data_IF_054052421698
#
_entry.id   IF_054052421698
#
_cell.length_a   1.000
_cell.length_b   1.000
_cell.length_c   1.000
_cell.angle_alpha   90.00
_cell.angle_beta   90.00
_cell.angle_gamma   90.00
#
_symmetry.space_group_name_H-M   'P 1'
#
loop_
_entity.id
_entity.type
_entity.pdbx_description
1 polymer ?
#
# COMPACT_ATOMS: atom_id res chain seq x y z
N UNK A 1 0.56 34.91 -10.17
CA UNK A 1 0.24 33.62 -9.40
C UNK A 1 1.70 32.80 -9.84
N UNK A 2 1.92 32.32 -8.46
CA UNK A 2 3.06 31.11 -7.69
C UNK A 2 2.97 30.46 -9.11
N UNK A 3 3.99 29.95 -9.58
CA UNK A 3 4.01 28.40 -9.97
C UNK A 3 3.93 27.36 -9.07
N UNK A 4 3.38 26.80 -7.94
CA UNK A 4 3.81 25.61 -7.21
C UNK A 4 3.63 24.09 -7.88
N UNK A 5 4.50 23.60 -7.66
CA UNK A 5 4.29 21.96 -8.12
C UNK A 5 3.23 21.25 -7.41
N UNK A 6 2.78 20.27 -7.87
CA UNK A 6 1.95 19.49 -7.03
C UNK A 6 2.83 18.62 -5.80
N UNK A 7 3.73 18.45 -6.16
CA UNK A 7 5.01 17.66 -5.26
C UNK A 7 4.92 18.92 -4.14
N UNK A 8 5.42 20.22 -4.13
CA UNK A 8 5.83 21.28 -3.01
C UNK A 8 4.52 21.23 -2.17
N UNK A 9 3.44 21.36 -3.05
CA UNK A 9 1.73 21.44 -2.51
C UNK A 9 1.16 20.41 -1.82
N UNK A 10 1.90 19.17 -1.96
CA UNK A 10 1.64 18.19 -0.91
C UNK A 10 2.31 17.86 0.41
N UNK A 11 3.35 18.66 0.34
CA UNK A 11 4.40 18.98 1.27
C UNK A 11 4.09 20.11 2.27
N UNK A 12 3.31 20.76 1.67
CA UNK A 12 2.53 22.04 2.34
C UNK A 12 1.40 21.81 3.13
N UNK A 13 0.92 20.37 2.39
CA UNK A 13 -0.24 19.67 2.62
C UNK A 13 -0.06 18.68 4.04
N UNK A 14 0.82 18.30 4.24
CA UNK A 14 2.16 17.38 5.01
C UNK A 14 1.84 18.26 6.14
N UNK A 15 2.63 19.80 6.46
CA UNK A 15 2.83 20.96 7.09
C UNK A 15 1.47 20.74 8.00
N UNK A 16 0.38 21.02 7.47
CA UNK A 16 -0.61 21.37 7.79
C UNK A 16 -1.23 20.17 8.66
N UNK A 17 -1.09 19.12 7.91
CA UNK A 17 -1.60 17.80 9.26
C UNK A 17 -0.69 17.96 10.17
N UNK A 18 0.35 18.19 10.20
CA UNK A 18 1.14 18.10 11.14
C UNK A 18 1.15 19.49 12.43
N UNK A 19 0.46 20.69 11.73
CA UNK A 19 -0.08 21.76 12.85
C UNK A 19 -1.37 21.49 13.17
N UNK A 20 -2.25 20.01 12.80
CA UNK A 20 -3.42 19.59 13.40
C UNK A 20 -4.33 20.71 12.10
N UNK A 21 -3.99 21.38 11.75
CA UNK A 21 -4.90 22.36 10.85
C UNK A 21 -5.09 20.90 9.82
N UNK A 22 -6.41 20.10 10.04
CA UNK A 22 -6.74 19.57 9.36
C UNK A 22 -8.01 19.79 8.27
N UNK A 23 -8.77 20.35 8.64
CA UNK A 23 -10.25 21.10 7.74
C UNK A 23 -9.29 21.81 6.60
N UNK A 24 -7.99 22.73 6.82
CA UNK A 24 -7.62 23.00 5.69
C UNK A 24 -6.35 22.43 4.59
N UNK A 25 -5.99 20.91 5.53
CA UNK A 25 -5.34 20.12 4.64
C UNK A 25 -6.15 19.34 3.59
N UNK A 26 -7.53 19.00 4.67
CA UNK A 26 -8.54 18.23 3.36
C UNK A 26 -9.28 19.65 2.17
N UNK A 27 -9.21 20.85 2.39
CA UNK A 27 -9.94 21.65 1.91
C UNK A 27 -9.01 21.53 0.58
N UNK A 28 -7.83 21.54 0.72
CA UNK A 28 -6.19 21.55 -0.22
C UNK A 28 -6.15 20.47 -1.20
N UNK A 29 -6.16 19.24 -0.33
CA UNK A 29 -6.90 17.96 -1.19
C UNK A 29 -7.62 18.01 -1.65
N UNK A 30 -8.83 18.61 -1.54
CA UNK A 30 -10.18 18.56 -2.47
C UNK A 30 -9.74 19.68 -3.68
N UNK A 31 -8.95 20.72 -3.58
CA UNK A 31 -8.74 21.72 -4.22
C UNK A 31 -8.04 21.08 -5.77
N UNK A 32 -7.08 20.30 -4.99
CA UNK A 32 -6.04 19.01 -5.82
C UNK A 32 -6.92 18.38 -6.56
N UNK A 33 -7.78 17.46 -6.43
CA UNK A 33 -8.49 16.21 -6.67
C UNK A 33 -9.56 17.55 -8.02
N UNK A 34 -10.18 17.96 -7.19
CA UNK A 34 -10.90 19.26 -8.51
C UNK A 34 -10.33 19.51 -9.93
N UNK A 35 -9.12 19.40 -10.04
CA UNK A 35 -8.25 19.85 -11.27
C UNK A 35 -7.52 18.92 -11.64
N UNK A 36 -7.06 17.61 -10.57
CA UNK A 36 -6.37 16.36 -10.94
C UNK A 36 -7.24 15.00 -10.06
N UNK A 37 -8.41 14.87 -10.78
CA UNK A 37 -8.79 13.45 -9.89
C UNK A 37 -8.66 12.21 -9.69
N UNK A 38 -7.37 11.81 -10.70
CA UNK A 38 -6.72 10.93 -10.28
C UNK A 38 -5.20 10.99 -9.31
N UNK A 39 -5.41 12.15 -9.06
CA UNK A 39 -3.28 12.32 -8.17
C UNK A 39 -3.70 12.02 -6.79
N UNK A 40 -3.12 10.26 -6.69
CA UNK A 40 -3.03 9.37 -6.07
C UNK A 40 -2.24 9.93 -4.61
N UNK A 41 -1.78 11.05 -4.38
CA UNK A 41 -0.80 11.37 -3.14
C UNK A 41 -1.99 12.31 -2.42
N UNK A 42 -3.11 13.21 -3.42
CA UNK A 42 -4.18 13.61 -2.69
C UNK A 42 -5.33 13.15 -1.62
N UNK A 43 -5.27 12.06 -2.46
CA UNK A 43 -6.04 10.73 -1.63
C UNK A 43 -5.62 10.16 -0.35
N UNK A 44 -4.43 9.66 -0.25
CA UNK A 44 -3.81 9.62 0.30
C UNK A 44 -3.43 10.47 1.58
N UNK A 45 -3.09 11.60 1.73
CA UNK A 45 -3.19 13.01 2.52
C UNK A 45 -4.20 13.52 3.14
N UNK A 46 -5.58 13.41 1.89
CA UNK A 46 -6.81 13.48 2.69
C UNK A 46 -7.02 12.29 3.54
N UNK A 47 -6.87 11.08 3.56
CA UNK A 47 -7.14 10.05 4.40
C UNK A 47 -6.18 10.66 5.60
N UNK A 48 -4.84 10.67 5.77
CA UNK A 48 -4.38 10.83 6.81
C UNK A 48 -4.76 11.98 7.96
N UNK A 49 -5.18 13.39 7.17
CA UNK A 49 -6.14 14.41 7.60
C UNK A 49 -7.33 13.97 8.21
N UNK A 50 -8.40 12.93 7.68
CA UNK A 50 -9.18 12.43 7.75
C UNK A 50 -9.67 11.77 8.52
N UNK A 51 -8.18 10.65 8.94
CA UNK A 51 -7.81 9.98 10.39
C UNK A 51 -7.68 10.74 11.44
N UNK A 52 -6.66 11.81 11.32
CA UNK A 52 -6.28 12.54 12.19
C UNK A 52 -7.31 13.35 13.35
N UNK A 53 -8.11 13.56 12.21
CA UNK A 53 -9.81 14.46 12.82
C UNK A 53 -10.83 13.43 12.70
N UNK A 54 -10.49 11.93 13.01
CA UNK A 54 -11.00 10.84 13.65
C UNK A 54 -12.72 11.14 13.04
N UNK A 55 -12.59 11.43 11.49
CA UNK A 55 -13.21 11.28 10.37
C UNK A 55 -13.40 9.68 9.77
N UNK A 56 -13.32 8.66 10.81
CA UNK A 56 -12.81 7.38 10.46
C UNK A 56 -13.72 6.18 9.15
N UNK A 57 -14.68 7.11 9.47
CA UNK A 57 -15.99 6.12 7.88
C UNK A 57 -14.99 6.97 6.45
N UNK A 58 -14.54 8.01 6.74
CA UNK A 58 -14.26 9.11 5.70
C UNK A 58 -12.53 8.67 4.98
N UNK A 59 -12.00 8.42 6.27
CA UNK A 59 -10.42 8.16 5.87
C UNK A 59 -9.98 6.56 5.85
N UNK A 60 -11.44 5.54 6.31
CA UNK A 60 -10.96 3.70 5.46
C UNK A 60 -11.98 4.38 4.26
N UNK A 61 -12.83 5.41 3.51
CA UNK A 61 -13.16 5.12 1.89
C UNK A 61 -11.82 5.99 1.23
N UNK A 62 -11.43 6.74 1.74
CA UNK A 62 -10.14 7.15 0.99
C UNK A 62 -8.77 6.02 0.79
N UNK A 63 -8.57 5.29 2.24
CA UNK A 63 -7.28 4.29 1.86
C UNK A 63 -7.90 3.33 1.51
N UNK A 64 -9.13 3.35 1.18
CA UNK A 64 -9.63 1.73 0.52
C UNK A 64 -9.43 2.01 -1.33
N UNK A 65 -10.14 3.52 -1.82
CA UNK A 65 -9.31 4.26 -3.06
C UNK A 65 -8.13 4.49 -3.29
N UNK A 66 -7.03 4.32 -2.51
CA UNK A 66 -5.94 4.13 -2.54
C UNK A 66 -5.34 3.15 -2.82
N UNK A 67 -5.16 2.16 -1.95
CA UNK A 67 -5.64 0.64 -2.05
C UNK A 67 -6.18 0.01 -3.15
N UNK A 68 -7.04 0.36 -4.29
CA UNK A 68 -7.72 0.03 -5.25
C UNK A 68 -6.65 0.91 -6.87
N UNK A 69 -5.89 1.34 -6.59
CA UNK A 69 -4.91 1.61 -7.50
C UNK A 69 -3.64 1.45 -7.18
N UNK A 70 -3.54 1.33 -6.08
CA UNK A 70 -1.58 0.98 -5.05
C UNK A 70 -2.39 0.04 -4.17
N UNK A 71 -1.89 -1.21 -4.23
CA UNK A 71 -2.24 -1.99 -3.37
C UNK A 71 -1.23 -2.30 -2.54
N UNK A 72 0.01 -1.51 -3.07
CA UNK A 72 1.26 -1.52 -1.85
C UNK A 72 1.25 -1.04 -1.47
N UNK A 73 0.47 -0.03 -0.38
CA UNK A 73 0.66 1.29 0.32
C UNK A 73 0.65 0.84 1.43
N UNK A 74 1.63 1.35 2.53
CA UNK A 74 1.72 1.27 3.60
C UNK A 74 1.49 1.94 4.14
N UNK A 75 1.13 3.30 3.74
CA UNK A 75 0.20 4.45 4.85
C UNK A 75 -1.22 4.07 4.90
N UNK A 76 -2.10 3.41 3.92
CA UNK A 76 -3.41 2.99 3.84
C UNK A 76 -3.47 1.78 4.91
N UNK A 77 -2.30 1.19 4.80
CA UNK A 77 -2.69 -0.23 6.22
C UNK A 77 -2.46 0.27 7.29
N UNK A 78 -1.44 1.61 7.61
CA UNK A 78 -1.10 2.23 8.94
C UNK A 78 -2.80 2.56 9.43
N UNK A 79 -3.02 3.61 8.25
CA UNK A 79 -4.32 4.14 8.39
C UNK A 79 -5.67 3.34 8.88
N UNK A 80 -5.82 1.87 7.72
CA UNK A 80 -7.08 1.30 8.45
C UNK A 80 -6.55 0.37 10.03
N UNK A 81 -5.28 0.09 9.82
CA UNK A 81 -5.24 -0.59 11.40
C UNK A 81 -5.52 0.11 12.60
N UNK A 82 -5.20 1.58 12.21
CA UNK A 82 -5.13 2.38 14.04
C UNK A 82 -7.00 2.63 14.13
N UNK A 83 -7.57 2.97 12.45
CA UNK A 83 -9.27 2.73 12.87
C UNK A 83 -10.01 1.71 13.02
N UNK A 84 -8.88 0.49 12.56
CA UNK A 84 -9.92 -0.51 13.49
C UNK A 84 -9.34 -0.88 14.77
N UNK A 85 -8.46 -0.55 15.55
CA UNK A 85 -8.08 -0.09 16.69
C UNK A 85 -8.14 -0.11 17.44
N UNK A 86 -8.82 2.01 17.10
CA UNK A 86 -10.40 2.16 17.72
C UNK A 86 -11.56 2.04 17.86
N UNK A 87 -11.59 1.24 16.65
CA UNK A 87 -13.04 0.22 16.91
C UNK A 87 -12.87 -1.05 17.24
N UNK A 88 -11.82 -1.08 18.23
CA UNK A 88 -11.65 -2.51 19.23
C UNK A 88 -11.39 -3.59 18.61
N UNK A 89 -11.47 -3.62 16.98
CA UNK A 89 -11.16 -4.47 16.04
C UNK A 89 -10.53 -5.05 16.14
N UNK A 90 -8.87 -5.68 17.38
CA UNK A 90 -7.69 -5.92 17.54
C UNK A 90 -7.72 -6.91 16.20
N UNK A 91 -7.65 -8.23 15.86
CA UNK A 91 -7.80 -8.88 14.72
C UNK A 91 -7.31 -7.80 13.43
N UNK A 92 -8.23 -7.14 12.80
CA UNK A 92 -8.26 -6.61 11.89
C UNK A 92 -6.99 -5.21 11.89
N UNK A 93 -7.40 -4.87 13.07
CA UNK A 93 -6.17 -3.55 13.26
C UNK A 93 -4.75 -4.81 13.05
N UNK A 94 -4.34 -5.86 13.91
CA UNK A 94 -3.01 -6.98 13.78
C UNK A 94 -2.94 -6.87 12.17
N UNK A 95 -4.20 -7.24 11.45
CA UNK A 95 -4.61 -7.73 10.08
C UNK A 95 -3.52 -6.67 9.31
N UNK A 96 -4.04 -5.02 9.25
CA UNK A 96 -3.45 -4.16 8.58
C UNK A 96 -2.34 -3.70 8.77
N UNK A 97 -1.68 -3.69 10.47
CA UNK A 97 -0.02 -3.46 10.43
C UNK A 97 0.80 -4.21 10.16
N UNK A 98 0.40 -5.72 9.96
CA UNK A 98 1.17 -7.15 9.75
C UNK A 98 1.76 -6.62 7.81
N UNK A 99 0.84 -6.03 7.26
CA UNK A 99 1.16 -5.59 5.80
C UNK A 99 1.74 -4.30 5.65
N UNK A 100 1.65 -3.70 6.26
CA UNK A 100 2.12 -1.97 6.26
C UNK A 100 3.45 -2.71 6.82
N UNK A 101 3.84 -3.79 7.81
CA UNK A 101 5.59 -4.14 8.26
C UNK A 101 5.82 -4.70 7.13
N UNK A 102 4.57 -5.45 6.61
CA UNK A 102 5.06 -6.42 5.06
C UNK A 102 6.22 -5.47 4.45
N UNK A 103 5.50 -4.64 3.79
CA UNK A 103 5.94 -3.19 3.12
C UNK A 103 6.71 -2.84 3.18
N UNK A 104 7.01 -1.91 4.84
CA UNK A 104 7.96 -1.16 5.26
C UNK A 104 8.67 -1.80 6.94
N UNK A 105 9.37 -2.71 6.43
CA UNK A 105 9.65 -3.66 7.82
C UNK A 105 10.74 -2.60 8.67
N UNK A 106 11.79 -1.93 7.79
CA UNK A 106 12.66 -0.75 8.64
C UNK A 106 12.13 0.26 9.23
N UNK A 107 10.38 0.33 9.03
CA UNK A 107 9.72 1.51 9.66
C UNK A 107 9.71 1.63 11.32
N UNK A 108 10.48 2.07 11.48
CA UNK A 108 10.34 1.76 13.71
C UNK A 108 8.93 2.33 13.92
N UNK A 109 8.18 3.13 13.38
CA UNK A 109 6.91 3.33 14.01
C UNK A 109 5.94 2.42 13.78
N UNK A 110 6.14 1.81 12.55
CA UNK A 110 4.94 0.51 12.01
C UNK A 110 5.36 -0.82 13.02
N UNK A 111 7.40 -0.77 13.47
CA UNK A 111 7.61 -1.75 13.86
C UNK A 111 6.75 -1.87 15.98
N UNK A 112 6.69 -0.65 16.20
CA UNK A 112 6.21 -0.22 17.93
C UNK A 112 4.93 -0.85 17.60
N UNK A 113 4.63 -0.02 16.92
CA UNK A 113 2.51 0.18 16.35
C UNK A 113 2.59 -1.91 16.64
N UNK A 114 3.36 -2.36 15.72
CA UNK A 114 3.20 -3.88 15.54
C UNK A 114 3.17 -4.45 17.00
N UNK A 115 4.16 -4.28 17.63
CA UNK A 115 4.82 -4.55 18.76
C UNK A 115 3.56 -4.54 20.07
N UNK A 116 2.93 -3.57 19.78
CA UNK A 116 1.93 -2.92 20.94
C UNK A 116 0.60 -3.83 20.63
N UNK A 117 0.24 -4.11 19.48
CA UNK A 117 -0.75 -4.34 18.74
C UNK A 117 -0.91 -6.39 19.45
N UNK A 118 0.82 -6.60 19.05
CA UNK A 118 0.91 -8.10 19.89
C UNK A 118 1.22 -8.22 21.02
N UNK A 119 1.44 -7.22 21.99
CA UNK A 119 1.32 -7.17 22.90
C UNK A 119 -0.11 -6.87 23.67
N UNK A 120 -0.73 -6.30 23.29
CA UNK A 120 -2.64 -6.57 23.73
C UNK A 120 -3.06 -7.85 23.49
N UNK A 121 -3.08 -8.84 22.06
CA UNK A 121 -3.30 -9.97 21.46
C UNK A 121 -2.81 -10.84 22.81
N UNK A 122 -1.24 -11.33 23.15
CA UNK A 122 -0.99 -12.06 23.69
C UNK A 122 -0.57 -11.50 25.32
N UNK A 123 -0.91 -10.51 26.06
CA UNK A 123 -0.88 -10.10 26.79
C UNK A 123 0.70 -9.46 27.39
N UNK A 124 1.61 -10.08 26.48
CA UNK A 124 3.16 -9.72 26.80
C UNK A 124 3.52 -8.97 24.82
N UNK A 125 4.71 -7.89 25.00
CA UNK A 125 5.19 -7.68 23.73
C UNK A 125 6.16 -8.84 23.77
N UNK A 126 6.79 -9.15 22.37
CA UNK A 126 7.47 -9.96 21.90
C UNK A 126 8.80 -9.08 22.32
N UNK A 127 9.68 -9.68 22.00
CA UNK A 127 11.24 -9.23 22.22
C UNK A 127 11.28 -8.45 20.57
N UNK A 128 11.15 -9.50 19.76
CA UNK A 128 11.18 -8.87 18.30
C UNK A 128 9.95 -9.37 17.52
N UNK A 129 9.78 -8.70 16.55
CA UNK A 129 8.66 -8.49 15.68
C UNK A 129 9.08 -9.58 14.55
N UNK A 130 8.71 -10.86 14.51
CA UNK A 130 8.91 -11.85 13.57
C UNK A 130 8.75 -11.62 12.17
N UNK A 131 9.89 -11.69 11.09
CA UNK A 131 9.39 -11.25 9.89
C UNK A 131 8.18 -12.15 9.48
N UNK A 132 7.25 -11.36 8.77
CA UNK A 132 6.02 -12.52 8.36
C UNK A 132 6.92 -13.15 7.14
N UNK A 133 6.16 -14.24 6.64
CA UNK A 133 6.45 -14.76 5.28
C UNK A 133 6.23 -13.98 3.97
N UNK A 134 5.32 -12.93 4.16
CA UNK A 134 5.13 -11.86 3.00
C UNK A 134 6.40 -10.57 3.13
N UNK A 135 6.69 -10.93 4.30
CA UNK A 135 7.77 -8.94 3.99
C UNK A 135 9.42 -10.27 4.33
N UNK A 136 9.51 -11.57 4.54
CA UNK A 136 10.23 -12.51 3.79
C UNK A 136 10.14 -12.59 2.13
N UNK A 137 9.45 -12.66 1.51
CA UNK A 137 8.54 -12.81 0.45
C UNK A 137 9.18 -11.43 -0.62
N UNK A 138 9.02 -10.34 0.03
CA UNK A 138 9.42 -9.02 -0.03
C UNK A 138 11.32 -8.55 0.16
N UNK A 139 11.30 -9.29 0.82
CA UNK A 139 12.79 -8.41 1.39
C UNK A 139 14.00 -9.73 0.05
N UNK A 140 13.29 -11.16 -0.48
CA UNK A 140 14.17 -11.44 -1.71
C UNK A 140 13.94 -10.57 -2.92
N UNK A 141 12.73 -9.94 -3.26
CA UNK A 141 12.13 -9.15 -3.99
C UNK A 141 13.26 -8.03 -4.20
N UNK A 142 13.48 -7.42 -3.07
CA UNK A 142 14.39 -6.31 -2.83
C UNK A 142 16.24 -7.00 -3.13
N UNK A 143 16.13 -8.20 -2.50
CA UNK A 143 17.30 -8.90 -3.02
C UNK A 143 17.67 -9.27 -4.46
N UNK A 144 17.00 -9.01 -5.28
CA UNK A 144 16.92 -9.49 -6.69
C UNK A 144 16.52 -11.04 -6.48
N UNK A 145 16.33 -12.14 -5.87
CA UNK A 145 16.06 -13.20 -5.38
C UNK A 145 14.78 -13.68 -6.18
N UNK A 146 14.30 -13.42 -7.39
CA UNK A 146 13.22 -13.31 -7.81
C UNK A 146 12.66 -14.83 -7.71
N UNK A 147 13.32 -15.78 -8.20
CA UNK A 147 12.78 -17.35 -8.07
C UNK A 147 12.22 -17.54 -6.27
N UNK A 148 13.11 -17.24 -5.77
CA UNK A 148 12.43 -17.33 -4.28
C UNK A 148 10.96 -16.30 -3.66
N UNK A 149 11.70 -15.60 -4.33
CA UNK A 149 10.20 -14.82 -4.42
C UNK A 149 9.11 -15.30 -4.68
N UNK A 150 9.07 -15.74 -6.06
CA UNK A 150 7.79 -16.01 -6.10
C UNK A 150 7.44 -17.55 -5.74
N UNK A 151 7.85 -18.15 -5.59
CA UNK A 151 8.04 -19.82 -4.85
C UNK A 151 7.42 -19.29 -3.49
N UNK A 152 7.96 -17.71 -3.06
CA UNK A 152 7.14 -17.82 -1.44
C UNK A 152 5.79 -17.49 -1.55
N UNK A 153 5.90 -16.14 -2.37
CA UNK A 153 4.71 -15.75 -2.78
C UNK A 153 3.03 -16.49 -3.64
N UNK A 154 3.51 -17.38 -4.06
CA UNK A 154 2.58 -18.67 -4.76
C UNK A 154 2.23 -19.31 -3.36
N UNK A 155 3.17 -19.68 -2.71
CA UNK A 155 2.64 -20.25 -1.37
C UNK A 155 2.23 -19.53 -0.88
N UNK A 156 1.81 -18.26 -0.67
CA UNK A 156 0.88 -17.47 0.24
C UNK A 156 -0.26 -17.12 -0.60
N UNK A 157 0.08 -17.03 -2.06
CA UNK A 157 -1.52 -16.59 -2.79
C UNK A 157 -2.41 -18.17 -2.73
N UNK A 158 -1.36 -18.85 -2.57
CA UNK A 158 -2.67 -20.40 -2.21
C UNK A 158 -3.24 -20.76 -0.94
N UNK A 159 -2.49 -20.14 0.08
CA UNK A 159 -3.58 -20.05 1.81
C UNK A 159 -4.26 -18.79 1.70
N UNK A 160 -3.92 -17.66 0.87
CA UNK A 160 -4.72 -16.67 0.73
C UNK A 160 -4.74 -15.63 -0.97
N UNK A 161 -5.72 -16.29 -1.53
CA UNK A 161 -5.57 -16.26 -3.27
C UNK A 161 -6.52 -14.04 -2.88
N UNK A 162 -6.85 -13.92 -1.73
CA UNK A 162 -7.74 -12.29 -2.11
C UNK A 162 -6.71 -11.22 -2.04
N UNK A 163 -5.44 -11.74 -1.49
CA UNK A 163 -4.03 -11.20 -0.93
C UNK A 163 -3.76 -10.00 -2.65
N UNK A 164 -4.73 -9.07 -2.89
CA UNK A 164 -4.02 -8.04 -3.99
C UNK A 164 -2.78 -7.64 -3.88
N UNK A 165 -2.41 -7.54 -2.65
CA UNK A 165 -0.74 -6.79 -2.40
C UNK A 165 0.26 -7.49 -3.10
N UNK A 166 0.08 -9.03 -1.95
CA UNK A 166 0.98 -10.29 -2.74
C UNK A 166 0.45 -10.00 -4.56
N UNK A 167 -0.58 -10.04 -4.99
CA UNK A 167 -0.86 -10.77 -6.34
C UNK A 167 -0.26 -9.50 -7.18
N UNK A 168 0.33 -8.58 -6.45
CA UNK A 168 1.24 -6.90 -7.05
C UNK A 168 2.78 -7.64 -7.04
N UNK A 169 3.30 -7.77 -6.04
CA UNK A 169 4.20 -8.50 -5.39
C UNK A 169 4.46 -9.21 -6.32
N UNK A 170 3.89 -10.67 -6.84
CA UNK A 170 4.25 -11.58 -7.72
C UNK A 170 4.32 -10.64 -9.15
N UNK A 171 3.20 -10.16 -9.38
CA UNK A 171 3.66 -9.69 -10.98
C UNK A 171 4.95 -8.96 -10.92
N UNK A 172 5.77 -8.00 -9.65
CA UNK A 172 6.47 -7.65 -10.21
C UNK A 172 7.48 -8.71 -10.06
N UNK A 173 7.86 -9.70 -9.41
CA UNK A 173 8.59 -10.89 -9.16
C UNK A 173 9.32 -11.39 -10.94
N UNK A 174 7.81 -11.68 -11.23
CA UNK A 174 7.54 -12.59 -12.53
C UNK A 174 8.18 -11.85 -13.45
N UNK A 175 7.28 -10.67 -13.28
CA UNK A 175 8.13 -9.34 -14.72
C UNK A 175 9.70 -9.20 -14.51
N UNK A 176 9.96 -8.80 -13.17
CA UNK A 176 11.49 -8.43 -13.14
C UNK A 176 12.55 -9.77 -13.43
N UNK A 177 12.25 -11.02 -13.39
CA UNK A 177 12.81 -12.76 -14.06
C UNK A 177 12.92 -12.58 -15.38
N UNK A 178 11.77 -11.86 -15.78
CA UNK A 178 11.82 -11.44 -17.33
C UNK A 178 10.74 -12.69 -17.64
N UNK A 179 9.83 -13.29 -16.75
CA UNK A 179 9.07 -14.78 -16.70
C UNK A 179 7.63 -13.57 -17.40
N UNK A 180 7.61 -13.23 -18.66
CA UNK A 180 6.35 -12.24 -19.35
C UNK A 180 5.03 -12.61 -19.61
N UNK A 181 5.29 -14.31 -19.75
CA UNK A 181 3.78 -14.91 -19.99
C UNK A 181 3.01 -15.04 -18.69
N UNK A 182 3.90 -15.50 -17.33
CA UNK A 182 3.26 -15.44 -16.05
C UNK A 182 3.10 -14.02 -15.55
N UNK A 183 3.72 -13.05 -15.71
CA UNK A 183 3.39 -11.72 -15.80
C UNK A 183 2.58 -11.22 -16.09
N UNK A 184 2.07 -11.34 -17.15
CA UNK A 184 1.34 -10.40 -18.03
C UNK A 184 -0.37 -11.24 -17.17
N UNK A 185 -0.52 -12.71 -17.56
CA UNK A 185 -1.52 -13.37 -16.38
C UNK A 185 -1.44 -13.16 -15.76
N UNK A 186 -0.75 -12.86 -14.52
CA UNK A 186 -1.49 -12.02 -13.26
C UNK A 186 -1.09 -10.56 -13.28
N UNK A 187 -1.28 -10.04 -13.99
CA UNK A 187 -1.46 -8.26 -14.34
C UNK A 187 -3.10 -8.01 -14.98
N UNK A 188 -3.24 -9.31 -15.73
CA UNK A 188 -4.62 -9.20 -16.22
C UNK A 188 -5.66 -9.54 -14.94
N UNK A 189 -5.51 -10.52 -14.52
CA UNK A 189 -6.02 -11.26 -13.45
C UNK A 189 -6.33 -9.98 -12.12
N UNK A 190 -5.20 -9.02 -11.73
CA UNK A 190 -5.34 -8.21 -11.23
C UNK A 190 -5.86 -7.41 -11.20
N UNK A 191 -6.10 -6.97 -12.68
CA UNK A 191 -7.21 -5.66 -13.54
C UNK A 191 -8.61 -6.26 -13.48
N UNK A 192 -8.78 -7.44 -13.42
CA UNK A 192 -10.00 -7.72 -12.83
C UNK A 192 -10.67 -7.64 -11.98
N UNK A 193 -9.76 -7.35 -10.65
CA UNK A 193 -9.99 -7.27 -9.55
C UNK A 193 -10.07 -5.61 -9.00
N UNK A 194 -8.81 -5.14 -9.66
CA UNK A 194 -8.21 -3.79 -9.47
C UNK A 194 -8.30 -2.92 -10.85
N UNK A 195 -8.90 -2.73 -11.51
CA UNK A 195 -8.85 -2.15 -12.53
C UNK A 195 -8.16 -1.09 -13.08
N UNK A 196 -7.94 0.02 -11.77
CA UNK A 196 -6.85 1.01 -12.38
C UNK A 196 -5.46 0.76 -11.47
N UNK A 197 -5.45 -0.24 -11.09
CA UNK A 197 -4.19 -0.55 -10.64
C UNK A 197 -2.63 -0.25 -11.57
N UNK A 198 -2.14 0.37 -10.78
CA UNK A 198 -0.81 1.45 -11.24
C UNK A 198 0.09 0.67 -11.94
N UNK A 199 0.13 0.05 -11.18
CA UNK A 199 1.36 -1.32 -11.31
C UNK A 199 1.30 -2.42 -12.38
N UNK A 200 0.03 -2.88 -12.49
CA UNK A 200 -0.10 -3.99 -13.77
C UNK A 200 -0.40 -3.12 -14.59
N UNK A 201 -0.71 -1.56 -14.97
CA UNK A 201 -0.67 -1.00 -16.34
C UNK A 201 0.28 -1.11 -16.70
N UNK A 202 1.68 -0.58 -15.37
CA UNK A 202 3.22 -0.04 -16.03
C UNK A 202 3.64 -1.52 -16.63
N UNK A 203 3.06 -2.71 -16.01
CA UNK A 203 4.14 -3.84 -16.57
C UNK A 203 3.02 -4.44 -17.97
N UNK A 204 2.18 -4.56 -18.13
CA UNK A 204 1.62 -4.29 -19.21
C UNK A 204 2.42 -3.22 -20.76
N UNK A 205 2.28 -2.38 -19.71
CA UNK A 205 2.75 -1.09 -20.85
C UNK A 205 4.22 -2.20 -21.54
N UNK A 206 4.98 -2.23 -20.64
CA UNK A 206 6.42 -2.65 -20.62
C UNK A 206 6.35 -3.80 -21.60
N UNK A 207 5.72 -4.78 -21.14
CA UNK A 207 5.47 -6.53 -22.20
C UNK A 207 5.32 -6.32 -23.47
N UNK A 208 3.66 -5.09 -23.97
CA UNK A 208 3.52 -5.32 -25.01
C UNK A 208 4.29 -4.33 -25.90
N UNK A 209 5.00 -3.46 -25.05
CA UNK A 209 6.08 -2.27 -26.04
C UNK A 209 7.41 -3.13 -26.37
N UNK A 210 7.55 -4.10 -26.10
CA UNK A 210 8.59 -5.00 -26.69
C UNK A 210 8.11 -6.06 -27.66
N UNK A 211 6.79 -6.52 -27.44
CA UNK A 211 6.28 -7.12 -28.12
C UNK A 211 6.32 -6.64 -29.61
N UNK A 212 5.80 -5.13 -29.59
CA UNK A 212 5.72 -4.53 -30.70
C UNK A 212 6.83 -4.37 -31.71
N UNK A 213 7.65 -4.43 -30.89
CA UNK A 213 9.10 -3.43 -31.49
C UNK A 213 10.44 -5.36 -32.10
N UNK A 214 9.44 -6.46 -32.30
CA UNK A 214 9.55 -7.40 -32.55
C UNK A 214 9.15 -7.97 -33.90
N UNK A 215 8.65 -7.18 -34.47
CA UNK A 215 8.06 -7.25 -36.10
C UNK A 215 9.31 -6.31 -37.18
#
# INVERSE_FOLDING_TARGET
MAEITLSDYCDEIEALIEQEAYDEAIAHCRHILEHYPKYLPAYQLMGKAALEKELDEEAVDLFRRVLSVNPEDFVSYVGLSIIQDRAGALPEAIWHMERAFELAPDNEVILEELRTLYARRDGKAPERVPLTRGALARLYLRGHLYDRAIEELRTLLGDSPDRVDLQAALLEALWRDGRRIEAEAVALDLLERLPHCLKAHLVLGDLWNFDGQSE
#
